data_IF_629596126458
#
_entry.id   IF_629596126458
#
_cell.length_a   1.000
_cell.length_b   1.000
_cell.length_c   1.000
_cell.angle_alpha   90.00
_cell.angle_beta   90.00
_cell.angle_gamma   90.00
#
_symmetry.space_group_name_H-M   'P 1'
#
loop_
_entity.id
_entity.type
_entity.pdbx_description
1 polymer ?
#
# COMPACT_ATOMS: atom_id res chain seq x y z
N UNK A 1 -15.02 -14.35 21.15
CA UNK A 1 -13.56 -13.74 21.07
C UNK A 1 -13.69 -13.17 19.85
N UNK A 2 -13.43 -11.95 19.53
CA UNK A 2 -13.19 -10.96 18.55
C UNK A 2 -12.76 -9.97 18.45
N UNK A 3 -12.34 -8.94 17.74
CA UNK A 3 -11.60 -8.24 17.36
C UNK A 3 -12.71 -6.75 17.99
N UNK A 4 -12.81 -5.82 19.12
CA UNK A 4 -13.20 -5.11 19.31
C UNK A 4 -13.67 -4.29 18.09
N UNK A 5 -14.99 -3.54 18.25
CA UNK A 5 -15.50 -2.57 16.51
C UNK A 5 -14.26 -1.36 15.87
N UNK A 6 -13.92 -0.91 17.54
CA UNK A 6 -12.99 0.33 17.48
C UNK A 6 -11.83 0.42 17.08
N UNK A 7 -11.09 -0.84 16.93
CA UNK A 7 -10.15 -2.07 16.45
C UNK A 7 -9.50 -1.96 15.06
N UNK A 8 -10.71 -2.26 14.37
CA UNK A 8 -10.70 -2.40 12.97
C UNK A 8 -11.19 -0.92 12.20
N UNK A 9 -10.02 -0.64 11.59
CA UNK A 9 -10.65 0.57 10.66
C UNK A 9 -10.33 0.23 9.11
N UNK A 10 -11.20 0.49 8.60
CA UNK A 10 -11.53 0.53 6.72
C UNK A 10 -10.75 1.31 6.13
N UNK A 11 -9.54 1.18 5.25
CA UNK A 11 -8.88 2.57 4.85
C UNK A 11 -9.25 1.80 3.09
N UNK A 12 -9.95 2.08 2.18
CA UNK A 12 -10.02 1.68 0.64
C UNK A 12 -9.37 2.65 0.22
N UNK A 13 -8.19 2.22 -0.64
CA UNK A 13 -7.52 2.72 -2.01
C UNK A 13 -8.31 2.92 -3.00
N UNK A 14 -8.06 3.57 -4.21
CA UNK A 14 -8.58 3.78 -5.27
C UNK A 14 -8.00 2.43 -6.42
N UNK A 15 -8.66 2.08 -7.00
CA UNK A 15 -8.14 1.04 -7.52
C UNK A 15 -7.73 1.25 -8.93
N UNK A 16 -6.04 0.94 -8.67
CA UNK A 16 -5.51 1.61 -10.05
C UNK A 16 -4.90 0.44 -10.91
N UNK A 17 -5.11 0.92 -12.18
CA UNK A 17 -4.33 -0.59 -13.07
C UNK A 17 -3.16 -0.91 -12.89
N UNK A 18 -2.31 -0.04 -12.17
CA UNK A 18 -1.08 -0.72 -11.64
C UNK A 18 -0.59 -0.30 -10.39
N UNK A 19 0.15 -0.68 -9.41
CA UNK A 19 0.81 -0.64 -8.54
C UNK A 19 -0.46 -0.36 -7.54
N UNK A 20 -0.98 -1.88 -6.89
CA UNK A 20 -2.07 -1.47 -5.93
C UNK A 20 -1.95 -1.80 -4.84
N UNK A 21 -0.54 -1.99 -4.60
CA UNK A 21 0.43 -2.23 -3.17
C UNK A 21 0.57 -1.07 -2.90
N UNK A 22 1.13 -0.13 -3.75
CA UNK A 22 1.39 1.40 -3.44
C UNK A 22 0.42 2.38 -3.09
N UNK A 23 -0.55 2.05 -3.90
CA UNK A 23 -1.72 2.94 -3.94
C UNK A 23 -2.94 2.50 -2.55
N UNK A 24 -2.50 1.18 -1.62
CA UNK A 24 -2.77 1.00 -0.40
C UNK A 24 -1.98 1.84 0.50
N UNK A 25 -0.51 2.14 0.24
CA UNK A 25 0.09 2.57 0.85
C UNK A 25 -0.34 3.98 1.08
N UNK A 26 -0.26 4.36 -0.21
CA UNK A 26 -0.59 5.93 -0.06
C UNK A 26 -1.92 6.40 0.70
N UNK A 27 -3.55 5.45 0.62
CA UNK A 27 -4.80 5.55 1.22
C UNK A 27 -4.18 5.75 2.54
N UNK A 28 -3.24 4.87 2.94
CA UNK A 28 -2.84 4.42 4.47
C UNK A 28 -2.30 6.08 4.83
N UNK A 29 -1.21 6.10 4.17
CA UNK A 29 -0.37 7.65 4.78
C UNK A 29 -1.70 8.67 5.05
N UNK A 30 -3.04 8.98 3.63
CA UNK A 30 -3.94 9.61 3.92
C UNK A 30 -4.78 9.80 4.68
N UNK A 31 -5.01 8.51 5.18
CA UNK A 31 -6.16 7.91 6.23
C UNK A 31 -5.00 8.71 7.54
N UNK A 32 -4.09 8.63 7.88
CA UNK A 32 -3.32 9.01 8.98
C UNK A 32 -3.19 11.06 8.76
N UNK A 33 -3.33 11.51 7.91
CA UNK A 33 -3.28 12.61 7.71
C UNK A 33 -4.19 13.64 8.25
N UNK A 34 -5.57 12.82 7.62
CA UNK A 34 -6.98 13.35 7.84
C UNK A 34 -7.67 12.89 9.37
N UNK A 35 -7.17 11.96 10.14
CA UNK A 35 -7.30 11.94 10.91
C UNK A 35 -5.88 12.16 12.44
N UNK A 36 -5.34 13.47 12.06
CA UNK A 36 -4.11 13.71 12.70
C UNK A 36 -3.39 12.65 13.45
N UNK A 37 -3.24 11.50 12.77
CA UNK A 37 -2.38 10.20 13.89
C UNK A 37 -1.17 11.14 13.64
N UNK A 38 -0.16 10.64 14.65
CA UNK A 38 1.10 10.91 14.42
C UNK A 38 1.60 9.70 14.78
N UNK A 39 2.04 8.50 13.70
CA UNK A 39 2.80 7.57 13.39
C UNK A 39 4.43 7.52 13.30
N UNK A 40 4.65 6.87 14.25
CA UNK A 40 6.29 6.55 13.85
C UNK A 40 6.98 5.38 13.48
N UNK A 41 5.74 4.23 13.67
CA UNK A 41 5.72 3.03 12.81
C UNK A 41 4.25 2.31 12.82
N UNK A 42 4.54 1.09 11.86
CA UNK A 42 3.62 0.61 11.43
C UNK A 42 3.74 -1.09 11.32
N UNK A 43 3.17 -1.82 11.51
CA UNK A 43 3.41 -3.21 11.03
C UNK A 43 2.71 -3.82 9.84
N UNK A 44 3.17 -4.46 8.82
CA UNK A 44 2.12 -4.55 7.61
C UNK A 44 2.37 -6.10 7.53
N UNK A 45 1.11 -6.47 7.77
CA UNK A 45 0.89 -8.26 7.45
C UNK A 45 0.92 -8.56 5.98
N UNK A 46 1.58 -9.43 5.83
CA UNK A 46 1.35 -10.10 4.15
C UNK A 46 1.73 -11.29 4.21
N UNK A 47 1.40 -11.91 3.02
CA UNK A 47 2.04 -12.97 2.42
C UNK A 47 3.53 -12.67 2.48
N UNK A 48 4.30 -14.01 2.87
CA UNK A 48 5.79 -14.11 2.97
C UNK A 48 6.19 -13.82 1.55
N UNK A 49 5.80 -14.22 0.22
CA UNK A 49 6.50 -13.98 -1.08
C UNK A 49 6.71 -12.31 -1.15
N UNK A 50 5.73 -11.89 -1.00
CA UNK A 50 5.26 -10.60 -1.54
C UNK A 50 6.13 -9.20 -0.22
N UNK A 51 6.42 -10.13 1.04
CA UNK A 51 6.82 -9.08 1.83
C UNK A 51 8.01 -7.97 1.85
N UNK A 52 8.79 -8.48 1.16
CA UNK A 52 9.45 -7.29 0.37
C UNK A 52 9.29 -6.36 -0.02
N UNK A 53 8.34 -6.80 -1.28
CA UNK A 53 8.14 -5.22 -1.86
C UNK A 53 7.11 -4.43 -1.23
N UNK A 54 6.50 -5.52 -0.23
CA UNK A 54 5.21 -4.39 0.19
C UNK A 54 6.12 -3.68 1.24
N UNK A 55 7.11 -4.18 1.74
CA UNK A 55 7.75 -3.05 2.98
C UNK A 55 8.54 -1.97 2.34
N UNK A 56 8.89 -1.91 1.58
CA UNK A 56 9.70 -1.07 0.14
C UNK A 56 8.43 0.20 -0.13
N UNK A 57 7.50 -0.32 -1.06
CA UNK A 57 6.27 0.41 -1.34
C UNK A 57 5.66 1.45 -0.63
N UNK A 58 5.53 0.39 1.03
CA UNK A 58 5.20 1.07 1.94
C UNK A 58 5.89 2.50 2.75
N UNK A 59 7.21 1.66 2.81
CA UNK A 59 8.45 2.89 3.29
C UNK A 59 8.45 3.82 2.13
N UNK A 60 8.46 3.93 0.79
CA UNK A 60 8.10 4.72 -0.37
C UNK A 60 7.25 6.09 0.13
N UNK A 61 5.85 5.04 0.32
CA UNK A 61 5.01 5.97 0.07
C UNK A 61 4.60 6.91 1.72
N UNK A 62 4.90 6.30 3.07
CA UNK A 62 4.41 6.55 4.11
C UNK A 62 6.12 7.65 4.67
N UNK A 63 7.04 7.33 4.02
CA UNK A 63 8.04 8.37 4.21
C UNK A 63 9.17 7.92 4.70
N UNK A 64 9.76 8.26 4.90
CA UNK A 64 11.44 8.06 5.80
C UNK A 64 11.64 8.14 7.39
N UNK A 65 10.26 9.19 8.11
CA UNK A 65 10.24 9.20 9.41
C UNK A 65 9.21 8.53 10.13
N UNK A 66 8.68 7.01 9.21
CA UNK A 66 8.02 6.29 9.94
C UNK A 66 8.60 5.02 9.74
N UNK A 67 8.62 4.08 10.68
CA UNK A 67 9.31 2.85 10.21
C UNK A 67 8.15 1.74 9.83
N UNK A 68 8.83 1.47 8.76
CA UNK A 68 7.43 -0.08 8.36
C UNK A 68 8.13 -1.49 8.82
N UNK A 69 7.83 -1.90 9.58
CA UNK A 69 7.80 -3.35 9.96
C UNK A 69 6.60 -4.29 9.10
N UNK A 70 7.22 -5.60 8.85
CA UNK A 70 6.57 -6.55 8.15
C UNK A 70 6.24 -7.88 8.72
N UNK A 71 4.92 -8.19 8.93
CA UNK A 71 4.99 -9.49 9.38
C UNK A 71 4.10 -10.63 7.91
N UNK A 72 5.69 -11.35 7.86
CA UNK A 72 5.24 -12.35 6.57
C UNK A 72 4.65 -13.78 6.97
N UNK A 73 3.44 -13.96 6.39
CA UNK A 73 2.57 -15.30 6.86
C UNK A 73 2.99 -16.65 5.93
N UNK A 74 3.00 -17.08 5.81
CA UNK A 74 3.26 -18.30 4.82
C UNK A 74 2.08 -18.90 4.32
N UNK A 75 2.75 -18.73 2.79
CA UNK A 75 1.51 -19.43 2.10
C UNK A 75 1.24 -20.85 2.12
N UNK A 76 -0.37 -20.92 2.38
CA UNK A 76 -0.69 -22.44 2.80
C UNK A 76 -0.32 -23.68 1.57
N UNK A 77 0.00 -23.19 0.26
CA UNK A 77 -0.06 -23.86 -1.31
C UNK A 77 0.85 -24.57 -1.75
N UNK A 78 2.52 -23.99 -0.58
CA UNK A 78 3.56 -24.50 -0.93
C UNK A 78 4.68 -24.12 0.33
N UNK A 79 5.19 -25.14 0.90
CA UNK A 79 6.45 -24.98 1.38
C UNK A 79 7.58 -23.56 1.76
N UNK A 80 7.70 -23.02 2.13
CA UNK A 80 8.46 -21.82 1.91
C UNK A 80 9.89 -22.22 2.00
N UNK A 81 10.21 -23.35 2.85
CA UNK A 81 11.57 -23.81 2.75
C UNK A 81 12.00 -24.40 1.53
N UNK A 82 11.15 -25.11 0.67
CA UNK A 82 10.85 -25.94 -0.70
C UNK A 82 10.60 -25.49 -1.92
N UNK A 83 9.99 -24.08 -1.45
CA UNK A 83 9.39 -23.34 -2.49
C UNK A 83 9.59 -24.40 -4.30
N UNK A 84 10.74 -24.16 -4.71
CA UNK A 84 11.06 -24.99 -5.79
C UNK A 84 10.48 -26.24 -6.43
N UNK A 85 10.51 -27.12 -5.79
CA UNK A 85 9.72 -28.06 -5.80
C UNK A 85 8.11 -27.81 -6.33
N UNK A 86 7.44 -26.77 -6.21
CA UNK A 86 6.59 -26.42 -6.51
C UNK A 86 6.31 -25.50 -7.61
N UNK A 87 5.49 -25.65 -8.60
CA UNK A 87 5.54 -25.19 -9.94
C UNK A 87 4.73 -23.52 -9.29
N UNK A 88 3.76 -23.73 -8.64
CA UNK A 88 3.51 -22.30 -7.68
C UNK A 88 4.36 -21.56 -7.19
N UNK A 89 5.47 -22.46 -6.36
CA UNK A 89 6.13 -21.68 -5.90
C UNK A 89 7.27 -20.81 -6.58
N UNK A 90 8.15 -21.59 -7.93
CA UNK A 90 8.66 -21.35 -8.33
C UNK A 90 8.06 -20.00 -9.65
N UNK A 91 6.78 -19.97 -9.81
CA UNK A 91 6.31 -19.20 -10.32
C UNK A 91 5.77 -17.48 -9.51
N UNK A 92 5.75 -18.00 -8.21
CA UNK A 92 5.70 -16.30 -7.50
C UNK A 92 6.86 -16.42 -6.71
N UNK A 93 8.17 -17.04 -6.60
CA UNK A 93 9.44 -16.37 -6.20
C UNK A 93 9.99 -15.74 -7.29
N UNK A 94 9.97 -16.25 -8.50
CA UNK A 94 11.07 -15.50 -10.10
C UNK A 94 10.11 -13.96 -10.17
N UNK A 95 8.63 -14.52 -10.25
CA UNK A 95 7.55 -13.09 -10.80
C UNK A 95 7.89 -12.07 -9.46
N UNK A 96 8.09 -12.85 -8.49
CA UNK A 96 8.03 -11.55 -7.16
C UNK A 96 9.25 -11.35 -7.20
N UNK A 97 10.33 -11.56 -7.11
CA UNK A 97 11.83 -11.22 -6.90
C UNK A 97 12.10 -9.92 -8.74
N UNK A 98 11.43 -10.58 -9.87
CA UNK A 98 10.79 -9.77 -10.81
C UNK A 98 10.89 -7.81 -10.12
N UNK A 99 9.30 -8.70 -9.96
CA UNK A 99 8.93 -7.34 -9.75
C UNK A 99 9.53 -6.28 -8.22
N UNK A 100 10.26 -6.91 -7.31
CA UNK A 100 10.97 -6.25 -6.50
C UNK A 100 12.25 -5.26 -6.66
N UNK A 101 12.86 -6.34 -8.00
CA UNK A 101 14.01 -5.24 -8.63
C UNK A 101 13.60 -4.06 -9.64
N UNK A 102 12.31 -4.75 -10.24
CA UNK A 102 11.61 -3.38 -11.02
C UNK A 102 11.44 -2.35 -9.78
N UNK A 103 10.71 -2.37 -8.68
CA UNK A 103 10.12 -1.74 -7.80
C UNK A 103 11.49 -1.07 -7.09
N UNK A 104 12.44 -1.84 -6.67
CA UNK A 104 13.50 -1.54 -6.39
C UNK A 104 14.57 0.19 -7.11
N UNK A 105 14.41 -0.47 -8.39
CA UNK A 105 15.99 0.29 -9.24
C UNK A 105 14.87 1.30 -9.98
N UNK A 106 13.46 1.11 -10.79
CA UNK A 106 12.61 2.18 -11.69
C UNK A 106 11.54 2.91 -11.21
N UNK A 107 11.21 1.98 -9.94
CA UNK A 107 9.43 2.87 -9.26
C UNK A 107 9.85 3.87 -8.57
N UNK A 108 9.85 5.11 -8.75
CA UNK A 108 9.87 6.15 -8.15
C UNK A 108 8.78 7.24 -8.60
N UNK A 109 7.58 6.69 -7.13
CA UNK A 109 6.51 7.51 -7.21
C UNK A 109 6.62 9.41 -7.26
N UNK A 110 6.03 9.90 -8.13
CA UNK A 110 6.08 11.34 -7.99
C UNK A 110 5.43 11.77 -6.55
N UNK A 111 6.27 12.58 -6.51
CA UNK A 111 5.91 13.19 -5.16
C UNK A 111 4.06 13.64 -4.97
N UNK A 112 3.42 13.66 -4.30
CA UNK A 112 2.36 13.88 -3.62
C UNK A 112 1.41 15.05 -4.43
N UNK A 113 0.77 15.19 -5.44
CA UNK A 113 0.47 16.87 -5.81
C UNK A 113 0.12 16.74 -4.71
N UNK A 114 -0.25 18.08 -3.83
CA UNK A 114 -0.99 18.57 -3.11
C UNK A 114 -2.22 19.20 -3.59
N UNK A 115 -3.53 18.18 -3.53
CA UNK A 115 -4.85 18.67 -4.12
C UNK A 115 -5.36 20.27 -3.98
N UNK A 116 -4.62 20.97 -4.47
CA UNK A 116 -4.82 22.30 -4.51
C UNK A 116 -6.86 22.52 -4.26
N UNK A 117 -7.41 22.68 -3.67
CA UNK A 117 -9.08 23.21 -3.50
C UNK A 117 -9.36 23.60 -4.80
N UNK A 118 -9.92 22.86 -5.91
CA UNK A 118 -10.64 23.24 -6.91
C UNK A 118 -12.49 22.61 -6.63
N UNK A 119 -12.40 23.60 -5.22
CA UNK A 119 -13.46 23.17 -5.52
C UNK A 119 -14.19 24.70 -5.32
N UNK A 120 -14.16 25.24 -6.58
CA UNK A 120 -14.83 26.72 -6.70
C UNK A 120 -15.58 26.13 -7.58
N UNK A 121 -16.67 25.56 -7.88
CA UNK A 121 -18.04 25.49 -8.60
C UNK A 121 -18.49 26.77 -8.98
N UNK A 122 -18.14 27.25 -10.18
CA UNK A 122 -18.83 28.63 -10.92
C UNK A 122 -19.78 28.55 -10.93
N UNK A 123 -20.92 29.05 -10.14
CA UNK A 123 -22.69 28.99 -10.12
C UNK A 123 -22.77 30.05 -11.04
N UNK A 124 -22.94 29.52 -12.06
CA UNK A 124 -23.77 31.10 -12.95
C UNK A 124 -24.84 31.71 -12.62
N UNK A 125 -24.29 33.22 -12.29
CA UNK A 125 -25.10 34.48 -11.84
C UNK A 125 -26.02 34.28 -12.33
N UNK A 126 -27.45 34.74 -12.16
CA UNK A 126 -28.62 35.59 -12.24
C UNK A 126 -29.62 35.21 -14.05
N UNK A 127 -30.84 34.55 -13.72
CA UNK A 127 -31.69 35.07 -14.74
C UNK A 127 -32.61 35.30 -14.19
N UNK A 128 -33.10 36.38 -13.11
CA UNK A 128 -34.54 36.85 -13.14
C UNK A 128 -34.71 37.03 -14.34
N UNK A 129 -36.17 36.19 -15.21
CA UNK A 129 -36.95 37.41 -15.91
C UNK A 129 -38.57 36.38 -15.79
#
# INVERSE_FOLDING_TARGET
NGLAKESVQMVPSRVMDRDRTYASAVALRQWFREHNASVQSVNIVTENTHARRTRLLFGKALGKHVTVGIIAVSNPDYDKGHWWSYSEGVKDVVSEALAYIYARLFFHPAAPRSIEKTAGYDSPSGAQI
#
